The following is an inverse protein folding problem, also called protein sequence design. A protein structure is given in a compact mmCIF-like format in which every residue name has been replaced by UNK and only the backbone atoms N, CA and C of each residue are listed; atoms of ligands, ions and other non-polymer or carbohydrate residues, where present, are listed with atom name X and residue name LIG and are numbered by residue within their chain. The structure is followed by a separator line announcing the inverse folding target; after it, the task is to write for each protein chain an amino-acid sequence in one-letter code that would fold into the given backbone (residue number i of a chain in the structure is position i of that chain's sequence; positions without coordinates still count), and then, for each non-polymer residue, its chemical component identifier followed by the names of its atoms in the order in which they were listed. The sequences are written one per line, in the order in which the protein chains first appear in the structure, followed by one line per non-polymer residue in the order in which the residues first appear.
data_IF_790756831405
#
_entry.id   IF_790756831405
#
_cell.length_a   1.000
_cell.length_b   1.000
_cell.length_c   1.000
_cell.angle_alpha   90.00
_cell.angle_beta   90.00
_cell.angle_gamma   90.00
#
_symmetry.space_group_name_H-M   'P 1'
#
loop_
_entity.id
_entity.type
_entity.pdbx_description
1 polymer ?
#
# COMPACT_ATOMS: atom_id res chain seq x y z
N UNK A 1 6.65 34.08 -8.26
CA UNK A 1 7.63 32.78 -8.22
C UNK A 1 7.75 32.62 -6.44
N UNK A 2 7.45 31.49 -6.32
CA UNK A 2 6.86 30.99 -5.09
C UNK A 2 7.91 29.88 -4.59
N UNK A 3 9.34 29.96 -3.64
CA UNK A 3 10.31 29.50 -3.86
C UNK A 3 10.03 28.63 -3.12
N UNK A 4 10.09 27.08 -3.40
CA UNK A 4 9.58 25.92 -2.21
C UNK A 4 10.85 25.88 -1.36
N UNK A 5 11.11 25.76 -0.39
CA UNK A 5 12.30 25.49 0.30
C UNK A 5 12.20 24.51 0.64
N UNK A 6 13.19 23.12 -0.40
CA UNK A 6 13.46 21.67 0.00
C UNK A 6 13.89 21.68 1.59
N UNK A 7 13.21 21.04 1.96
CA UNK A 7 13.39 20.64 3.37
C UNK A 7 14.87 19.56 3.51
N UNK A 8 15.75 19.44 3.95
CA UNK A 8 16.51 18.55 4.29
C UNK A 8 16.95 17.69 5.06
N UNK A 9 16.32 16.45 4.86
CA UNK A 9 16.88 15.46 5.64
C UNK A 9 16.05 14.15 5.57
N UNK A 10 16.27 13.54 3.86
CA UNK A 10 15.88 12.31 4.30
C UNK A 10 16.76 11.51 3.22
N UNK A 11 18.19 11.58 4.32
CA UNK A 11 19.33 10.42 3.78
C UNK A 11 18.73 8.98 3.79
N UNK A 12 18.92 8.21 3.06
CA UNK A 12 18.48 6.73 3.50
C UNK A 12 19.51 5.94 3.82
N UNK A 13 19.15 5.53 5.24
CA UNK A 13 20.23 4.73 6.11
C UNK A 13 21.01 3.58 5.61
N UNK A 14 21.81 3.18 5.23
CA UNK A 14 22.28 1.51 5.20
C UNK A 14 21.32 0.66 5.15
N UNK A 15 20.31 0.82 5.90
CA UNK A 15 19.27 -0.21 6.55
C UNK A 15 18.07 -0.34 6.10
N UNK A 16 18.03 0.93 5.07
CA UNK A 16 17.01 1.37 3.85
C UNK A 16 16.77 0.21 2.38
N UNK A 17 18.47 0.50 2.02
CA UNK A 17 18.88 0.08 0.98
C UNK A 17 18.25 -1.58 0.84
N UNK A 18 18.24 -2.48 1.68
CA UNK A 18 17.33 -3.86 2.16
C UNK A 18 16.08 -3.73 1.74
N UNK A 19 15.91 -2.54 2.46
CA UNK A 19 14.24 -2.58 2.15
C UNK A 19 13.65 -1.94 0.55
N UNK A 20 14.23 -1.63 0.22
CA UNK A 20 14.15 -1.08 -1.13
C UNK A 20 14.47 -2.37 -2.37
N UNK A 21 15.28 -3.30 -1.68
CA UNK A 21 14.82 -4.90 -2.65
C UNK A 21 14.22 -5.40 -1.86
N UNK A 22 13.30 -5.49 -1.22
CA UNK A 22 11.97 -5.91 -0.66
C UNK A 22 11.21 -6.45 -1.68
N UNK A 23 10.34 -7.46 -1.94
CA UNK A 23 9.57 -7.35 -3.28
C UNK A 23 8.40 -6.91 -3.73
N UNK A 24 7.61 -6.76 -1.59
CA UNK A 24 6.61 -6.12 -1.97
C UNK A 24 6.97 -4.65 -2.12
N UNK A 25 8.13 -3.88 -1.51
CA UNK A 25 8.18 -2.87 -1.59
C UNK A 25 8.47 -2.54 -3.24
N UNK A 26 9.34 -2.82 -3.93
CA UNK A 26 9.60 -3.06 -5.43
C UNK A 26 8.21 -2.90 -6.52
N UNK A 27 7.38 -3.84 -6.03
CA UNK A 27 6.05 -4.09 -6.44
C UNK A 27 4.88 -2.62 -6.16
N UNK A 28 5.26 -2.18 -4.89
CA UNK A 28 4.73 -0.83 -4.42
C UNK A 28 5.14 0.38 -5.33
N UNK A 29 6.24 0.31 -5.53
CA UNK A 29 7.05 1.85 -6.02
C UNK A 29 6.76 1.28 -7.91
N UNK A 30 7.17 0.11 -8.35
CA UNK A 30 6.44 0.11 -9.52
C UNK A 30 4.83 0.65 -10.16
N UNK A 31 4.16 0.14 -9.17
CA UNK A 31 2.83 0.98 -9.34
C UNK A 31 2.87 2.17 -9.32
N UNK A 32 3.24 2.87 -8.27
CA UNK A 32 3.59 4.77 -8.36
C UNK A 32 3.42 4.75 -9.41
N UNK A 33 4.87 4.65 -10.09
CA UNK A 33 5.49 4.91 -11.17
C UNK A 33 4.57 4.64 -12.28
N UNK A 34 3.80 3.32 -12.23
CA UNK A 34 2.10 3.35 -13.39
C UNK A 34 1.58 4.59 -13.19
N UNK A 35 1.08 4.92 -12.15
CA UNK A 35 0.74 5.62 -12.09
C UNK A 35 0.61 7.08 -12.65
N UNK A 36 1.76 7.61 -12.66
CA UNK A 36 2.10 8.80 -13.01
C UNK A 36 2.43 9.21 -14.45
N UNK A 37 0.86 9.17 -15.05
CA UNK A 37 0.65 9.21 -16.33
C UNK A 37 1.53 10.70 -16.96
N UNK A 38 1.24 11.62 -16.32
CA UNK A 38 1.67 13.30 -16.87
C UNK A 38 3.62 13.05 -16.31
N UNK A 39 4.09 12.21 -15.46
CA UNK A 39 5.57 12.07 -15.38
C UNK A 39 5.93 13.24 -14.58
N UNK A 40 5.16 13.45 -13.39
CA UNK A 40 5.39 14.53 -12.16
C UNK A 40 6.03 14.28 -11.00
N UNK A 41 6.65 12.77 -11.26
CA UNK A 41 7.60 11.98 -10.22
C UNK A 41 8.63 11.22 -11.29
N UNK A 42 8.75 11.69 -12.35
CA UNK A 42 9.85 11.11 -13.38
C UNK A 42 11.30 11.95 -12.09
N UNK A 43 11.61 12.37 -11.86
CA UNK A 43 12.60 13.35 -11.21
C UNK A 43 13.09 12.91 -9.49
N UNK A 44 11.65 12.38 -9.25
CA UNK A 44 11.87 12.01 -7.96
C UNK A 44 12.51 10.65 -7.76
N UNK A 45 13.12 10.44 -6.48
CA UNK A 45 13.33 9.05 -6.24
C UNK A 45 12.96 7.97 -5.40
N UNK A 46 12.68 6.18 -5.36
CA UNK A 46 12.13 5.82 -5.03
C UNK A 46 11.82 6.03 -3.24
N UNK A 47 12.93 6.27 -2.44
CA UNK A 47 12.66 7.07 -0.98
C UNK A 47 11.51 8.00 -0.85
N UNK A 48 11.60 9.38 -1.95
CA UNK A 48 10.59 10.37 -1.70
C UNK A 48 9.72 9.59 -2.48
N UNK A 49 9.16 8.38 -3.27
CA UNK A 49 7.83 8.14 -3.65
C UNK A 49 7.35 7.40 -2.20
N UNK A 50 8.07 6.85 -1.58
CA UNK A 50 8.04 5.81 -0.46
C UNK A 50 7.51 6.87 1.07
N UNK A 51 8.50 8.15 0.80
CA UNK A 51 7.82 8.91 1.53
C UNK A 51 6.42 9.28 2.35
N UNK A 52 5.34 9.12 1.66
CA UNK A 52 4.10 9.17 1.49
C UNK A 52 3.64 8.38 1.85
N UNK A 53 4.09 7.43 2.08
CA UNK A 53 3.13 6.04 3.36
C UNK A 53 4.03 6.32 4.93
N UNK A 54 4.99 6.62 4.85
CA UNK A 54 4.87 6.59 6.03
C UNK A 54 5.05 7.93 6.85
N UNK A 55 3.72 8.20 8.18
CA UNK A 55 3.37 9.02 8.99
C UNK A 55 3.75 8.98 10.27
N UNK A 56 4.20 9.83 10.70
CA UNK A 56 4.86 9.62 12.52
C UNK A 56 4.18 9.66 13.15
N UNK A 57 3.73 8.76 14.48
CA UNK A 57 3.03 8.61 15.29
C UNK A 57 2.14 9.59 15.62
N UNK A 58 3.05 11.32 16.16
CA UNK A 58 2.39 12.54 16.30
C UNK A 58 1.62 12.99 15.17
N UNK A 59 1.66 13.02 14.26
CA UNK A 59 1.15 13.51 12.78
C UNK A 59 0.10 12.62 12.32
N UNK A 60 0.14 11.11 12.80
CA UNK A 60 -1.31 10.38 12.85
C UNK A 60 -2.37 10.70 13.82
N UNK A 61 -1.89 11.03 14.85
CA UNK A 61 -2.97 11.18 16.13
C UNK A 61 -3.33 12.85 16.12
N UNK A 62 -2.25 13.45 15.45
CA UNK A 62 -3.21 15.27 14.55
C UNK A 62 -3.97 14.98 13.78
N UNK A 63 -4.12 14.09 12.91
CA UNK A 63 -5.36 13.83 11.93
C UNK A 63 -6.81 14.04 12.44
N UNK A 64 -7.50 14.76 12.06
CA UNK A 64 -8.98 14.72 12.59
C UNK A 64 -9.56 13.53 11.18
N UNK A 65 -10.65 13.24 12.29
CA UNK A 65 -11.74 11.96 11.52
C UNK A 65 -12.93 12.24 11.17
N UNK A 66 -13.12 13.22 10.63
CA UNK A 66 -14.34 13.85 10.34
C UNK A 66 -14.35 14.11 8.71
N UNK A 67 -15.91 13.93 8.64
CA UNK A 67 -16.03 13.79 6.99
C UNK A 67 -15.02 12.78 6.31
N UNK A 68 -15.18 12.82 4.50
CA UNK A 68 -14.29 11.98 3.38
C UNK A 68 -13.55 12.06 4.31
N UNK A 69 -12.68 11.09 4.06
CA UNK A 69 -10.94 10.80 3.90
C UNK A 69 -10.24 11.42 2.44
N UNK A 70 -9.21 11.96 3.05
CA UNK A 70 -8.45 12.97 1.80
C UNK A 70 -8.45 12.11 0.22
N UNK A 71 -8.51 12.32 -0.49
CA UNK A 71 -8.30 11.31 -2.28
C UNK A 71 -7.04 10.83 -1.79
N UNK A 72 -5.58 11.51 -1.28
CA UNK A 72 -4.62 11.09 -1.39
C UNK A 72 -4.51 10.20 -0.24
N UNK A 73 -5.22 10.14 0.52
CA UNK A 73 -4.86 9.12 1.63
C UNK A 73 -5.46 7.71 0.85
N UNK A 74 -7.14 8.06 0.53
CA UNK A 74 -7.57 6.78 -0.23
C UNK A 74 -6.54 6.55 -1.37
N UNK A 75 -5.55 6.92 -2.37
CA UNK A 75 -4.83 6.82 -3.24
C UNK A 75 -4.08 6.00 -2.64
N UNK A 76 -3.24 6.33 -1.43
CA UNK A 76 -2.08 5.46 -1.00
C UNK A 76 -2.73 4.17 -0.50
N UNK A 77 -3.99 4.47 0.49
CA UNK A 77 -4.15 3.01 0.74
C UNK A 77 -5.19 2.09 -0.56
N UNK A 78 -5.42 2.62 -1.88
CA UNK A 78 -5.76 1.86 -2.67
C UNK A 78 -4.21 1.39 -3.39
N UNK A 79 -3.32 2.00 -3.57
CA UNK A 79 -2.45 1.46 -4.20
C UNK A 79 -1.61 0.77 -3.29
N UNK A 80 -1.35 0.80 -2.16
CA UNK A 80 -1.00 -0.29 -0.93
C UNK A 80 -1.53 -1.55 -1.39
N UNK A 81 -3.01 -1.38 -1.28
CA UNK A 81 -3.80 -3.22 -1.47
C UNK A 81 -3.71 -3.69 -2.75
N UNK A 82 -3.24 -2.49 -3.69
CA UNK A 82 -3.14 -3.05 -5.06
C UNK A 82 -1.29 -3.95 -5.11
N UNK A 83 -0.58 -3.32 -4.55
CA UNK A 83 0.41 -3.72 -4.28
C UNK A 83 0.30 -5.20 -4.03
N UNK A 84 -0.02 -5.27 -2.89
CA UNK A 84 -0.33 -6.75 -2.51
C UNK A 84 -1.10 -7.62 -3.07
N UNK A 85 -1.76 -7.37 -4.04
CA UNK A 85 -2.92 -8.22 -4.76
C UNK A 85 -2.29 -8.78 -6.04
N UNK A 86 -1.14 -7.65 -6.75
CA UNK A 86 -0.57 -7.78 -7.56
C UNK A 86 0.84 -9.06 -6.95
N UNK A 87 1.73 -8.72 -5.69
CA UNK A 87 2.51 -9.58 -5.13
C UNK A 87 1.79 -10.96 -4.75
N UNK A 88 0.76 -11.00 -4.64
CA UNK A 88 0.03 -12.57 -5.01
C UNK A 88 -0.30 -12.99 -5.89
N UNK A 89 -0.41 -12.43 -7.19
CA UNK A 89 -0.21 -12.43 -8.39
C UNK A 89 0.85 -13.41 -9.54
N UNK A 90 1.68 -12.60 -8.75
CA UNK A 90 3.19 -12.86 -9.24
C UNK A 90 3.52 -14.23 -8.16
N UNK A 91 3.05 -14.57 -7.12
CA UNK A 91 3.79 -15.69 -6.38
C UNK A 91 2.52 -17.08 -6.88
N UNK A 92 1.18 -16.71 -6.90
CA UNK A 92 0.46 -18.00 -7.16
C UNK A 92 -0.23 -18.20 -8.36
N UNK A 93 0.34 -17.28 -9.68
CA UNK A 93 0.11 -17.20 -10.98
C UNK A 93 -1.76 -17.24 -11.00
N UNK A 94 -2.38 -16.70 -10.12
CA UNK A 94 -3.54 -16.29 -10.66
C UNK A 94 -4.06 -15.01 -10.35
N UNK A 95 -5.42 -14.68 -10.74
CA UNK A 95 -5.84 -13.52 -11.34
C UNK A 95 -6.19 -13.44 -9.91
N UNK A 96 -5.88 -12.28 -9.16
CA UNK A 96 -6.50 -11.28 -7.75
C UNK A 96 -7.06 -10.30 -7.83
N UNK A 97 -8.83 -9.82 -7.86
CA UNK A 97 -9.39 -8.90 -8.17
C UNK A 97 -9.83 -8.35 -6.34
N UNK A 98 -9.33 -6.50 -6.33
CA UNK A 98 -9.31 -6.30 -5.67
C UNK A 98 -10.68 -5.54 -5.33
N UNK A 99 -11.27 -5.54 -4.12
CA UNK A 99 -12.66 -4.00 -4.18
C UNK A 99 -12.41 -4.11 -2.56
N UNK A 100 -12.57 -2.79 -2.52
CA UNK A 100 -12.37 -1.92 -1.52
C UNK A 100 -14.14 -0.98 -1.25
N UNK A 101 -14.45 -0.75 -0.51
CA UNK A 101 -15.55 0.29 0.29
C UNK A 101 -15.02 0.74 1.20
N UNK A 102 -15.51 2.15 1.41
CA UNK A 102 -14.69 2.79 2.58
C UNK A 102 -15.97 4.25 2.67
N UNK A 103 -16.77 4.46 3.37
CA UNK A 103 -17.28 5.54 3.77
C UNK A 103 -17.05 6.26 4.41
N UNK A 104 -17.54 7.45 4.52
CA UNK A 104 -17.68 9.02 4.44
C UNK A 104 -16.43 9.26 6.16
N UNK A 105 -17.12 8.11 6.70
CA UNK A 105 -16.58 8.42 8.00
C UNK A 105 -14.87 7.52 8.41
N UNK A 106 -14.32 6.94 7.11
CA UNK A 106 -13.59 6.56 6.88
C UNK A 106 -13.52 4.84 7.69
N UNK A 107 -14.37 4.30 7.65
CA UNK A 107 -14.76 2.61 7.88
C UNK A 107 -15.37 1.88 6.99
N UNK A 108 -14.49 0.77 6.84
CA UNK A 108 -14.76 -0.08 5.32
C UNK A 108 -13.97 -1.25 5.15
N UNK A 109 -14.08 -1.92 4.32
CA UNK A 109 -13.88 -3.15 4.25
C UNK A 109 -12.72 -3.46 2.69
N UNK A 110 -11.93 -3.76 2.90
CA UNK A 110 -10.92 -4.25 1.54
C UNK A 110 -11.30 -6.05 1.56
N UNK A 111 -11.61 -6.28 0.31
CA UNK A 111 -11.68 -7.54 0.12
C UNK A 111 -10.53 -7.76 -1.03
N UNK A 112 -9.89 -8.94 -1.29
CA UNK A 112 -8.87 -9.72 -2.01
C UNK A 112 -9.70 -10.79 -2.78
N UNK A 113 -9.75 -11.09 -3.97
CA UNK A 113 -10.54 -12.54 -4.08
C UNK A 113 -9.81 -12.84 -5.32
N UNK A 114 -9.71 -14.00 -5.39
CA UNK A 114 -9.43 -15.20 -6.80
C UNK A 114 -10.71 -15.90 -7.57
N UNK A 115 -11.21 -15.45 -8.34
CA UNK A 115 -12.04 -16.44 -8.89
C UNK A 115 -13.35 -16.33 -7.35
N UNK A 116 -13.71 -17.58 -7.13
CA UNK A 116 -14.78 -18.15 -5.82
C UNK A 116 -13.99 -17.74 -4.68
N UNK A 117 -12.72 -17.95 -4.54
CA UNK A 117 -12.09 -17.53 -3.14
C UNK A 117 -11.50 -16.03 -2.85
N UNK A 118 -12.06 -15.91 -1.27
CA UNK A 118 -11.83 -14.65 -0.99
C UNK A 118 -10.12 -15.16 -0.15
N UNK A 119 -9.06 -14.32 -0.60
CA UNK A 119 -8.09 -14.40 -0.11
C UNK A 119 -7.75 -13.48 1.41
N UNK A 120 -8.50 -12.37 1.27
CA UNK A 120 -8.00 -11.26 2.02
C UNK A 120 -9.01 -11.00 2.48
N UNK A 121 -10.00 -10.79 3.68
CA UNK A 121 -10.89 -9.96 4.07
C UNK A 121 -10.47 -9.18 5.23
N UNK A 122 -10.03 -7.77 5.33
CA UNK A 122 -9.48 -6.86 5.99
C UNK A 122 -10.53 -5.49 6.44
N UNK A 123 -11.14 -5.63 7.68
CA UNK A 123 -11.82 -4.40 8.23
C UNK A 123 -11.10 -2.82 8.20
N UNK A 124 -11.45 -2.15 7.62
CA UNK A 124 -11.02 -0.81 7.61
C UNK A 124 -11.71 0.26 8.24
N UNK A 125 -10.89 0.66 9.58
CA UNK A 125 -10.86 1.61 10.56
C UNK A 125 -10.35 2.92 10.33
N UNK A 126 -10.40 4.46 10.56
CA UNK A 126 -9.98 5.37 10.65
C UNK A 126 -9.13 5.54 9.54
N UNK A 127 -9.60 5.02 8.23
CA UNK A 127 -9.04 5.75 7.48
C UNK A 127 -8.03 6.89 6.88
N UNK A 128 -8.28 7.97 7.36
CA UNK A 128 -7.96 9.19 7.21
C UNK A 128 -6.85 9.07 7.89
N UNK A 129 -6.36 8.37 8.92
CA UNK A 129 -5.00 7.75 9.68
C UNK A 129 -4.10 6.66 8.83
N UNK A 130 -4.45 6.43 7.64
CA UNK A 130 -3.49 5.81 6.88
C UNK A 130 -1.98 6.23 6.83
N UNK A 131 -1.21 5.14 6.78
CA UNK A 131 0.23 5.72 7.49
C UNK A 131 0.63 4.39 8.31
N UNK A 132 2.29 4.38 7.74
CA UNK A 132 3.01 3.60 8.40
C UNK A 132 4.08 4.72 9.44
N UNK A 133 4.64 4.02 10.06
CA UNK A 133 5.85 4.44 11.20
C UNK A 133 6.93 4.75 10.67
N UNK A 134 7.32 3.86 9.88
CA UNK A 134 8.43 3.57 9.31
C UNK A 134 7.99 2.65 7.68
N UNK A 135 9.20 2.97 6.91
CA UNK A 135 8.88 1.91 5.79
C UNK A 135 9.29 0.58 6.01
N UNK A 136 10.00 0.32 7.10
CA UNK A 136 10.37 -1.00 7.52
C UNK A 136 8.74 -1.78 7.97
N UNK A 137 7.76 -0.74 8.70
CA UNK A 137 6.40 -1.60 8.62
C UNK A 137 5.76 -1.99 7.82
N UNK A 138 6.00 -0.89 6.88
CA UNK A 138 4.64 -0.97 5.72
C UNK A 138 5.23 -2.42 4.93
N UNK A 139 6.95 -2.49 4.67
CA UNK A 139 7.16 -3.46 4.11
C UNK A 139 6.81 -5.22 4.83
N UNK A 140 6.91 -4.82 6.14
CA UNK A 140 6.76 -6.15 7.02
C UNK A 140 5.21 -6.50 6.92
N UNK A 141 4.42 -5.35 6.94
CA UNK A 141 2.65 -5.37 6.86
C UNK A 141 2.56 -5.85 5.44
N UNK A 142 2.40 -5.70 4.49
CA UNK A 142 2.22 -5.86 2.69
C UNK A 142 3.15 -7.06 2.49
N UNK A 143 4.08 -7.71 3.17
CA UNK A 143 4.61 -8.80 3.26
C UNK A 143 4.02 -9.87 3.89
N UNK A 144 3.79 -9.73 4.98
CA UNK A 144 3.18 -10.49 5.69
C UNK A 144 1.60 -10.35 4.94
N UNK A 145 0.86 -9.74 4.69
CA UNK A 145 -0.77 -9.94 4.13
C UNK A 145 -0.44 -10.70 2.81
N UNK A 146 0.85 -10.39 1.40
CA UNK A 146 0.78 -11.53 0.79
C UNK A 146 1.04 -12.62 1.50
N UNK A 147 1.82 -13.12 2.10
CA UNK A 147 1.97 -14.46 2.17
C UNK A 147 0.91 -15.01 2.85
N UNK A 148 0.42 -14.34 3.53
CA UNK A 148 -1.12 -15.11 4.45
C UNK A 148 -2.33 -15.38 2.91
N UNK A 149 -2.31 -14.39 2.43
CA UNK A 149 -3.27 -14.64 1.00
C UNK A 149 -2.88 -15.85 0.20
N UNK A 150 -1.72 -16.11 -0.12
CA UNK A 150 -0.77 -17.15 -0.74
C UNK A 150 -1.32 -18.58 -0.03
N UNK A 151 -0.76 -18.42 1.28
CA UNK A 151 -1.57 -19.51 2.19
C UNK A 151 -3.10 -20.39 2.52
N UNK A 152 -3.73 -18.44 1.87
CA UNK A 152 -5.09 -19.32 1.68
C UNK A 152 -5.39 -20.30 -0.11
N UNK A 153 -4.37 -19.87 -0.55
CA UNK A 153 -4.54 -20.04 -2.13
C UNK A 153 -4.24 -21.84 -2.12
N UNK A 154 -2.89 -21.73 -1.14
CA UNK A 154 -2.38 -23.19 -0.90
C UNK A 154 -3.11 -24.30 -0.21
N UNK A 155 -4.02 -23.80 0.85
CA UNK A 155 -5.18 -24.58 1.20
C UNK A 155 -6.07 -24.90 0.47
N UNK A 156 -6.85 -24.18 -0.39
CA UNK A 156 -8.02 -24.16 -1.27
C UNK A 156 -7.95 -24.33 -2.71
N UNK A 157 -6.73 -25.27 -3.32
CA UNK A 157 -6.44 -25.16 -4.34
C UNK A 157 -7.49 -25.06 -5.90
N UNK A 158 -8.10 -26.42 -5.44
CA UNK A 158 -9.80 -26.47 -6.06
C UNK A 158 -10.54 -24.99 -6.32
N UNK A 159 -11.07 -24.48 -5.08
CA UNK A 159 -11.76 -23.46 -5.15
C UNK A 159 -11.02 -22.03 -5.90
N UNK A 160 -9.60 -21.98 -5.82
CA UNK A 160 -8.71 -20.74 -6.46
C UNK A 160 -8.93 -21.22 -8.24
N UNK A 161 -8.72 -22.10 -8.40
CA UNK A 161 -8.41 -22.68 -9.76
C UNK A 161 -9.53 -22.92 -10.71
N UNK A 162 -11.30 -22.85 -9.57
CA UNK A 162 -12.25 -23.51 -10.00
C UNK A 162 -12.59 -22.28 -11.75
#
# INVERSE_FOLDING_TARGET
MMTTLSDPAVTPTVNDDKIFRAPFIRCLVRLIRAEDSYGLWSGKCDAELLANFTVTYEQRRAIPIIGDPDPLVLWRLNTFYAAVSLAVEERSDLFVSRTMEINQEGFGRVLLTTRRLVLLSTTLRNVHRFGFNTLRKCAKTGTKLVSDAVAVVEAYPDVARA
#
